data_IF_580087804092
#
_entry.id   IF_580087804092
#
_cell.length_a   1.000
_cell.length_b   1.000
_cell.length_c   1.000
_cell.angle_alpha   90.00
_cell.angle_beta   90.00
_cell.angle_gamma   90.00
#
_symmetry.space_group_name_H-M   'P 1'
#
loop_
_entity.id
_entity.type
_entity.pdbx_description
1 polymer ?
#
# COMPACT_ATOMS: atom_id res chain seq x y z
N UNK A 1 -10.88 7.65 -21.39
CA UNK A 1 -9.98 6.91 -21.28
C UNK A 1 -10.89 5.80 -20.30
N UNK A 2 -10.03 4.56 -20.70
CA UNK A 2 -10.31 3.53 -19.44
C UNK A 2 -9.38 3.30 -19.14
N UNK A 3 -10.01 2.48 -17.71
CA UNK A 3 -9.29 2.30 -16.84
C UNK A 3 -9.73 0.74 -16.08
N UNK A 4 -9.04 -0.16 -15.76
CA UNK A 4 -9.75 -1.78 -15.29
C UNK A 4 -9.85 -1.33 -14.02
N UNK A 5 -10.72 -1.64 -13.71
CA UNK A 5 -11.58 -1.56 -12.17
C UNK A 5 -11.38 -3.08 -11.96
N UNK A 6 -10.57 -3.37 -10.09
CA UNK A 6 -10.62 -4.33 -9.64
C UNK A 6 -11.83 -4.95 -9.27
N UNK A 7 -12.49 -3.81 -8.88
CA UNK A 7 -13.90 -3.97 -8.34
C UNK A 7 -15.13 -4.38 -9.05
N UNK A 8 -14.98 -4.05 -10.33
CA UNK A 8 -15.93 -4.74 -11.13
C UNK A 8 -15.16 -5.89 -12.50
N UNK A 9 -13.45 -5.83 -12.34
CA UNK A 9 -12.96 -6.65 -13.43
C UNK A 9 -13.43 -6.89 -14.51
N UNK A 10 -13.20 -5.16 -15.27
CA UNK A 10 -13.30 -4.79 -16.56
C UNK A 10 -13.17 -3.41 -16.64
N UNK A 11 -13.14 -3.18 -17.67
CA UNK A 11 -12.48 -1.63 -18.47
C UNK A 11 -13.69 -0.86 -18.44
N UNK A 12 -13.68 0.23 -17.41
CA UNK A 12 -14.71 1.59 -17.14
C UNK A 12 -13.73 2.48 -17.87
N UNK A 13 -14.81 3.40 -18.67
CA UNK A 13 -14.26 4.81 -18.80
C UNK A 13 -14.13 5.30 -17.57
N UNK A 14 -13.21 6.10 -17.21
CA UNK A 14 -12.50 7.12 -16.44
C UNK A 14 -13.66 8.26 -16.14
N UNK A 15 -14.17 8.62 -15.44
CA UNK A 15 -15.21 9.63 -15.08
C UNK A 15 -14.51 10.38 -14.03
N UNK A 16 -14.06 11.12 -13.31
CA UNK A 16 -13.57 11.29 -11.99
C UNK A 16 -14.97 12.24 -11.16
N UNK A 17 -14.90 12.43 -10.05
CA UNK A 17 -15.26 12.29 -9.13
C UNK A 17 -15.87 14.23 -9.14
N UNK A 18 -14.86 14.62 -9.26
CA UNK A 18 -14.67 16.17 -9.49
C UNK A 18 -14.04 16.45 -10.78
N UNK A 19 -15.18 17.61 -11.43
CA UNK A 19 -14.16 17.40 -12.87
C UNK A 19 -12.75 18.45 -13.00
N UNK A 20 -12.25 19.24 -11.53
CA UNK A 20 -11.23 20.00 -11.57
C UNK A 20 -10.00 18.95 -10.66
N UNK A 21 -10.50 18.09 -10.06
CA UNK A 21 -9.13 17.50 -9.51
C UNK A 21 -9.28 16.21 -9.20
N UNK A 22 -8.56 15.10 -9.82
CA UNK A 22 -8.05 13.63 -9.53
C UNK A 22 -7.54 13.30 -8.15
N UNK A 23 -8.17 12.78 -7.02
CA UNK A 23 -7.67 12.52 -6.13
C UNK A 23 -7.05 11.18 -6.02
N UNK A 24 -6.15 10.64 -6.04
CA UNK A 24 -5.24 9.49 -6.39
C UNK A 24 -4.65 8.57 -4.74
N UNK A 25 -4.56 7.90 -4.32
CA UNK A 25 -4.24 7.07 -2.95
C UNK A 25 -3.18 6.27 -3.83
N UNK A 26 -2.10 5.78 -3.47
CA UNK A 26 -1.79 4.63 -3.33
C UNK A 26 -0.55 4.33 -2.34
N UNK A 27 -0.77 3.36 -1.63
CA UNK A 27 -0.22 2.50 -0.38
C UNK A 27 1.27 2.46 -1.03
N UNK A 28 2.07 3.28 0.09
CA UNK A 28 3.43 3.47 -0.07
C UNK A 28 3.89 2.25 1.27
N UNK A 29 5.25 2.19 1.46
CA UNK A 29 5.73 1.06 1.92
C UNK A 29 6.13 1.30 3.74
N UNK A 30 6.45 -0.08 4.20
CA UNK A 30 6.69 0.08 5.45
C UNK A 30 8.19 0.51 5.42
N UNK A 31 8.62 1.19 6.21
CA UNK A 31 10.24 1.59 6.15
C UNK A 31 10.59 1.02 7.09
N UNK A 32 11.13 -0.48 7.42
CA UNK A 32 11.85 -1.11 7.38
C UNK A 32 13.54 -1.40 7.09
N UNK A 33 13.20 -1.69 5.86
CA UNK A 33 14.38 -2.13 4.76
C UNK A 33 14.36 -1.20 4.20
N UNK A 34 15.06 -1.39 2.81
CA UNK A 34 15.26 -0.98 1.56
C UNK A 34 14.40 -1.44 0.37
N UNK A 35 14.16 -0.96 -0.38
CA UNK A 35 13.19 -0.92 -1.20
C UNK A 35 13.63 -2.26 -2.35
N UNK A 36 12.47 -3.28 -2.45
CA UNK A 36 13.11 -4.36 -3.48
C UNK A 36 12.48 -3.66 -4.90
N UNK A 37 12.32 -4.58 -6.26
CA UNK A 37 11.95 -4.01 -7.45
C UNK A 37 10.66 -4.62 -6.95
N UNK A 38 9.84 -5.16 -6.28
CA UNK A 38 8.13 -5.89 -6.07
C UNK A 38 8.02 -3.97 -5.61
N UNK A 39 8.62 -3.43 -4.83
CA UNK A 39 7.87 -2.39 -4.12
C UNK A 39 8.23 -0.95 -4.99
N UNK A 40 9.06 -1.24 -5.61
CA UNK A 40 9.27 -0.29 -6.98
C UNK A 40 8.27 -0.14 -8.15
N UNK A 41 7.92 -1.03 -7.96
CA UNK A 41 6.97 -1.36 -8.90
C UNK A 41 5.52 -0.47 -9.02
N UNK A 42 5.09 -1.06 -8.16
CA UNK A 42 4.00 0.21 -7.46
C UNK A 42 4.33 1.85 -7.77
N UNK A 43 5.76 2.32 -7.52
CA UNK A 43 6.04 3.46 -7.25
C UNK A 43 5.79 3.95 -8.98
N UNK A 44 7.00 3.29 -9.77
CA UNK A 44 6.64 3.38 -10.89
C UNK A 44 5.54 3.53 -11.99
N UNK A 45 4.43 2.47 -11.62
CA UNK A 45 3.28 1.97 -12.46
C UNK A 45 2.69 3.27 -12.34
N UNK A 46 2.53 3.75 -10.74
CA UNK A 46 1.71 4.76 -10.64
C UNK A 46 2.10 6.37 -10.68
N UNK A 47 3.22 6.38 -10.26
CA UNK A 47 3.59 7.59 -11.25
C UNK A 47 3.79 7.91 -12.76
N UNK A 48 3.39 6.61 -13.68
CA UNK A 48 3.29 6.45 -15.16
C UNK A 48 1.86 7.03 -15.15
N UNK A 49 0.86 6.42 -14.16
CA UNK A 49 -0.58 6.58 -14.25
C UNK A 49 -1.21 8.18 -14.40
N UNK A 50 -0.42 8.86 -12.81
CA UNK A 50 0.25 10.67 -12.80
C UNK A 50 0.05 11.59 -13.28
N UNK A 51 1.47 11.37 -14.39
CA UNK A 51 2.26 11.81 -15.16
C UNK A 51 1.42 11.69 -16.68
N UNK A 52 0.61 10.60 -16.86
CA UNK A 52 -0.23 10.57 -18.01
C UNK A 52 -1.64 11.63 -17.26
N UNK A 53 -2.39 11.30 -16.48
CA UNK A 53 -3.69 12.12 -16.18
C UNK A 53 -3.20 13.33 -15.85
N UNK A 54 -1.70 13.89 -15.22
CA UNK A 54 -1.42 15.59 -15.50
C UNK A 54 -1.21 15.67 -17.62
N UNK A 55 -0.50 15.05 -18.36
CA UNK A 55 -0.40 15.33 -20.03
C UNK A 55 -1.60 15.24 -20.01
N UNK A 56 -2.80 14.35 -19.92
CA UNK A 56 -4.28 15.11 -20.02
C UNK A 56 -5.22 16.24 -19.51
N UNK A 57 -4.30 17.00 -19.20
CA UNK A 57 -4.50 18.25 -18.63
C UNK A 57 -5.74 18.08 -16.96
N UNK A 58 -5.86 16.82 -16.25
CA UNK A 58 -6.30 16.70 -15.18
C UNK A 58 -4.87 17.64 -13.82
N UNK A 59 -5.34 18.41 -12.81
CA UNK A 59 -4.94 18.51 -11.84
C UNK A 59 -5.09 17.26 -10.89
N UNK A 60 -4.24 16.74 -10.22
CA UNK A 60 -3.60 15.82 -9.38
C UNK A 60 -3.35 15.34 -8.52
N UNK A 61 -3.80 15.39 -7.73
CA UNK A 61 -3.78 15.46 -5.51
C UNK A 61 -3.43 13.93 -5.31
N UNK A 62 -1.96 13.34 -5.36
CA UNK A 62 -1.59 12.19 -5.41
C UNK A 62 -1.15 11.48 -3.79
N UNK A 63 -1.61 11.18 -3.14
CA UNK A 63 -0.83 10.86 -1.81
C UNK A 63 -0.27 9.21 -1.78
N UNK A 64 0.39 8.95 -0.66
CA UNK A 64 1.14 8.04 -0.77
C UNK A 64 1.80 8.30 0.73
N UNK A 65 1.75 7.30 1.42
CA UNK A 65 1.89 7.06 3.08
C UNK A 65 3.30 6.81 3.02
N UNK A 66 3.98 6.15 4.43
CA UNK A 66 4.64 5.96 4.82
C UNK A 66 4.20 5.15 6.21
N UNK A 67 3.96 3.67 6.21
CA UNK A 67 3.78 3.33 7.48
C UNK A 67 5.13 2.87 8.17
N UNK A 68 5.38 4.13 9.27
CA UNK A 68 5.99 3.72 10.52
C UNK A 68 6.15 3.60 11.65
N UNK A 69 5.42 2.92 11.18
CA UNK A 69 5.13 1.76 12.94
C UNK A 69 4.09 1.15 12.10
N UNK A 70 5.23 -0.14 12.85
CA UNK A 70 4.98 -1.61 12.41
C UNK A 70 5.45 -3.14 13.09
N UNK A 71 4.92 -4.07 13.33
CA UNK A 71 5.96 -5.01 13.60
C UNK A 71 6.81 -5.38 13.47
N UNK A 72 6.56 -5.21 11.80
CA UNK A 72 8.29 -5.30 11.58
C UNK A 72 9.55 -3.82 11.26
N UNK A 73 8.83 -3.13 12.18
CA UNK A 73 9.71 -2.24 12.18
C UNK A 73 10.36 -2.23 13.39
N UNK A 74 9.30 -2.64 14.67
CA UNK A 74 10.02 -2.61 16.04
C UNK A 74 10.60 -4.03 15.97
N UNK A 75 10.58 -4.92 15.44
CA UNK A 75 11.47 -5.88 14.87
C UNK A 75 12.71 -5.62 14.57
N UNK A 76 13.15 -4.83 13.49
CA UNK A 76 14.23 -4.15 13.50
C UNK A 76 14.78 -3.54 14.21
N UNK A 77 13.84 -2.52 14.74
CA UNK A 77 15.18 -1.47 15.74
C UNK A 77 15.17 -2.28 16.81
N UNK A 78 14.71 -3.68 17.25
CA UNK A 78 15.23 -4.25 18.23
C UNK A 78 16.62 -4.83 17.71
N UNK A 79 16.55 -5.58 16.09
CA UNK A 79 17.71 -6.31 15.69
C UNK A 79 18.61 -5.08 15.50
N UNK A 80 18.81 -4.09 15.61
CA UNK A 80 19.15 -2.72 15.02
C UNK A 80 19.93 -2.55 16.11
N UNK A 81 19.75 -2.57 17.44
CA UNK A 81 19.85 -1.62 18.97
C UNK A 81 19.62 -0.33 18.12
N UNK A 82 18.21 0.30 17.77
CA UNK A 82 17.90 1.34 17.42
C UNK A 82 16.77 1.66 17.94
N UNK A 83 16.20 2.83 18.02
CA UNK A 83 14.38 3.04 18.34
C UNK A 83 13.38 2.61 16.83
N UNK A 84 12.34 2.83 16.71
CA UNK A 84 11.71 2.52 15.39
C UNK A 84 11.72 3.83 14.75
N UNK A 85 11.81 5.08 15.44
CA UNK A 85 11.53 6.26 15.29
C UNK A 85 12.84 6.53 13.95
N UNK A 86 14.03 5.87 14.69
CA UNK A 86 15.54 5.92 13.58
C UNK A 86 15.58 5.08 12.52
N UNK A 87 15.37 3.95 13.49
CA UNK A 87 14.81 2.78 11.95
C UNK A 87 14.07 3.71 10.60
N UNK A 88 12.62 3.83 11.13
CA UNK A 88 11.67 4.66 10.14
C UNK A 88 12.69 6.22 9.37
N UNK A 89 13.06 6.59 10.19
CA UNK A 89 13.65 7.95 9.57
C UNK A 89 15.03 7.99 8.58
N UNK A 90 16.19 6.63 8.63
CA UNK A 90 16.55 5.97 8.34
C UNK A 90 16.10 5.15 6.59
N UNK A 91 15.38 4.32 7.03
CA UNK A 91 14.93 4.08 5.86
C UNK A 91 13.76 4.80 4.75
N UNK A 92 13.37 6.14 5.55
CA UNK A 92 12.63 6.59 4.42
C UNK A 92 13.29 7.45 3.85
N UNK A 93 15.07 7.81 4.53
CA UNK A 93 16.16 8.62 3.73
C UNK A 93 16.30 7.91 2.92
N UNK A 94 16.64 6.39 2.81
CA UNK A 94 17.21 5.42 1.69
C UNK A 94 16.07 5.21 0.88
N UNK A 95 14.65 4.95 0.76
CA UNK A 95 13.54 5.06 0.48
C UNK A 95 13.36 5.71 -0.92
N UNK A 96 13.84 8.04 -0.52
CA UNK A 96 14.29 8.83 -1.16
C UNK A 96 15.21 8.63 -2.17
N UNK A 97 16.81 7.73 -2.08
CA UNK A 97 17.86 7.73 -2.67
C UNK A 97 17.11 6.95 -4.17
N UNK A 98 16.56 6.09 -3.48
CA UNK A 98 16.00 4.52 -4.77
C UNK A 98 15.13 5.52 -5.56
N UNK A 99 13.94 5.67 -4.98
CA UNK A 99 12.84 6.42 -5.46
C UNK A 99 13.53 7.68 -6.58
N UNK A 100 13.97 8.48 -6.05
CA UNK A 100 14.65 9.26 -6.64
C UNK A 100 15.29 9.17 -8.06
N UNK A 101 16.50 7.92 -7.65
CA UNK A 101 16.90 7.31 -9.02
C UNK A 101 16.26 6.54 -9.73
N UNK A 102 14.87 6.46 -9.76
CA UNK A 102 13.82 5.84 -10.71
C UNK A 102 12.94 6.70 -11.08
N UNK A 103 13.54 8.04 -10.63
CA UNK A 103 12.64 9.10 -11.04
C UNK A 103 11.01 9.42 -11.23
N UNK A 104 11.19 9.08 -9.96
CA UNK A 104 9.75 9.13 -9.64
C UNK A 104 9.65 10.28 -8.74
N UNK A 105 8.09 11.27 -9.16
CA UNK A 105 8.21 12.82 -8.55
C UNK A 105 7.27 12.42 -7.27
N UNK A 106 7.49 13.16 -6.42
CA UNK A 106 7.34 13.16 -5.14
C UNK A 106 5.60 13.67 -5.08
N UNK A 107 5.14 12.63 -4.47
CA UNK A 107 3.90 12.67 -4.29
C UNK A 107 3.18 14.11 -3.67
N UNK A 108 1.57 14.22 -4.13
CA UNK A 108 1.27 16.02 -3.29
C UNK A 108 1.70 15.98 -1.77
N UNK A 109 1.58 14.79 -1.04
CA UNK A 109 1.54 14.67 0.61
C UNK A 109 2.38 13.07 0.25
N UNK A 110 2.92 13.21 1.55
CA UNK A 110 3.07 11.74 1.92
C UNK A 110 3.72 11.93 3.73
N UNK A 111 2.12 10.86 3.87
CA UNK A 111 1.37 11.45 5.68
C UNK A 111 2.24 10.28 5.79
N UNK A 112 2.41 9.95 7.40
CA UNK A 112 3.23 8.74 7.80
C UNK A 112 2.17 8.21 8.75
N UNK A 113 2.05 7.26 9.31
CA UNK A 113 0.95 6.52 10.47
C UNK A 113 1.06 7.15 11.60
N UNK A 114 2.66 7.44 12.33
CA UNK A 114 2.84 8.39 13.71
C UNK A 114 2.38 9.55 13.38
N UNK A 115 1.53 10.39 12.15
CA UNK A 115 1.41 11.39 12.23
C UNK A 115 -0.20 11.55 12.09
N UNK A 116 -1.15 10.98 11.98
CA UNK A 116 -2.29 10.15 11.91
C UNK A 116 -3.12 9.81 12.81
N UNK A 117 -2.34 9.78 14.01
CA UNK A 117 -3.19 8.69 15.33
C UNK A 117 -4.46 9.40 15.62
N UNK A 118 -4.41 10.93 16.00
CA UNK A 118 -5.87 11.18 16.00
C UNK A 118 -6.74 10.91 15.34
N UNK A 119 -6.58 10.95 13.88
CA UNK A 119 -7.31 10.56 12.64
C UNK A 119 -7.99 9.08 12.62
N UNK A 120 -7.02 8.31 13.17
CA UNK A 120 -7.37 6.85 13.51
C UNK A 120 -8.16 6.48 14.66
N UNK A 121 -7.57 7.52 15.81
CA UNK A 121 -8.67 7.13 16.64
C UNK A 121 -9.90 7.87 16.63
N UNK A 122 -10.46 8.81 15.73
CA UNK A 122 -11.22 9.31 15.65
C UNK A 122 -12.33 8.26 14.42
N UNK A 123 -11.58 7.73 13.86
CA UNK A 123 -12.30 6.36 13.02
C UNK A 123 -12.45 5.39 14.15
N UNK A 124 -11.82 4.99 14.41
CA UNK A 124 -12.16 3.65 15.58
C UNK A 124 -13.25 3.57 16.19
N UNK A 125 -13.42 5.09 17.29
CA UNK A 125 -14.47 5.28 18.00
C UNK A 125 -15.96 5.35 16.39
N UNK A 126 -15.69 6.22 15.46
CA UNK A 126 -16.90 6.04 15.01
C UNK A 126 -17.28 4.66 14.18
N UNK A 127 -16.94 3.03 14.10
CA UNK A 127 -16.59 2.31 14.28
C UNK A 127 -17.35 1.30 15.37
N UNK A 128 -16.45 1.64 16.38
CA UNK A 128 -17.29 1.47 17.61
C UNK A 128 -18.68 1.98 17.64
N UNK A 129 -18.85 3.24 17.61
CA UNK A 129 -20.06 3.93 17.44
C UNK A 129 -21.72 3.50 16.67
N UNK A 130 -20.85 3.04 15.61
CA UNK A 130 -22.07 2.21 14.38
C UNK A 130 -21.92 0.90 14.98
N UNK A 131 -21.31 -0.04 15.92
CA UNK A 131 -20.66 -1.43 16.32
C UNK A 131 -20.32 -1.88 15.42
N UNK A 132 -19.51 -1.57 14.53
CA UNK A 132 -18.50 -2.13 13.55
C UNK A 132 -17.42 -2.66 14.43
N UNK A 133 -17.09 -2.07 14.97
CA UNK A 133 -15.88 -2.22 15.96
C UNK A 133 -16.59 -2.86 17.64
N UNK A 134 -15.11 -3.48 18.50
CA UNK A 134 -15.34 -3.93 19.97
C UNK A 134 -14.05 -3.58 20.30
N UNK A 135 -13.76 -2.97 21.50
CA UNK A 135 -12.64 -3.51 22.32
C UNK A 135 -12.53 -4.59 23.60
N UNK A 136 -11.54 -5.00 23.36
CA UNK A 136 -11.30 -5.82 24.48
C UNK A 136 -9.88 -6.45 24.67
N UNK A 137 -9.67 -5.83 26.01
CA UNK A 137 -8.19 -5.73 27.22
C UNK A 137 -7.12 -4.91 26.25
N UNK A 138 -8.23 -3.86 25.70
CA UNK A 138 -7.47 -2.54 24.93
C UNK A 138 -7.26 -2.41 23.78
N UNK A 139 -7.13 -3.70 22.88
CA UNK A 139 -7.35 -4.37 21.42
C UNK A 139 -8.87 -3.68 21.18
N UNK A 140 -8.66 -3.18 19.96
CA UNK A 140 -10.03 -2.93 19.26
C UNK A 140 -9.80 -3.53 18.11
N UNK A 141 -11.02 -4.17 17.54
CA UNK A 141 -11.32 -5.17 16.05
C UNK A 141 -12.46 -4.73 15.71
N UNK A 142 -11.91 -4.80 14.20
CA UNK A 142 -13.42 -5.07 13.38
C UNK A 142 -14.14 -6.15 13.45
N UNK A 143 -15.32 -6.21 13.24
CA UNK A 143 -16.41 -7.06 13.29
C UNK A 143 -17.04 -6.82 11.59
N UNK A 144 -16.04 -8.18 10.79
CA UNK A 144 -15.98 -8.19 9.72
C UNK A 144 -17.15 -8.80 9.25
N UNK A 145 -17.68 -9.56 9.75
CA UNK A 145 -19.40 -10.16 9.15
C UNK A 145 -20.41 -8.99 9.54
N UNK A 146 -20.27 -8.22 10.00
CA UNK A 146 -21.30 -7.29 10.03
C UNK A 146 -21.43 -6.10 8.74
N UNK A 147 -20.29 -5.89 7.97
CA UNK A 147 -20.37 -5.46 6.73
C UNK A 147 -20.76 -6.67 5.72
N UNK A 148 -21.79 -6.95 5.16
CA UNK A 148 -22.42 -7.48 4.65
C UNK A 148 -21.83 -7.63 2.87
N UNK A 149 -20.84 -6.63 2.46
CA UNK A 149 -20.30 -6.48 1.13
C UNK A 149 -18.58 -7.03 1.80
N UNK A 150 -18.67 -7.75 2.44
CA UNK A 150 -16.95 -8.11 2.99
C UNK A 150 -16.45 -9.06 1.84
N UNK A 151 -15.57 -8.69 1.19
CA UNK A 151 -15.15 -9.76 -0.02
C UNK A 151 -15.70 -9.33 -1.58
N UNK A 152 -16.21 -7.98 -1.31
CA UNK A 152 -16.41 -7.19 -3.00
C UNK A 152 -15.39 -7.11 -4.01
N UNK A 153 -14.04 -6.57 -3.05
CA UNK A 153 -13.10 -6.12 -3.81
C UNK A 153 -12.44 -7.52 -4.38
N UNK A 154 -12.03 -8.17 -3.90
CA UNK A 154 -11.15 -9.17 -4.15
C UNK A 154 -11.75 -10.27 -4.78
N UNK A 155 -13.09 -10.31 -4.60
CA UNK A 155 -14.49 -11.98 -5.24
C UNK A 155 -13.97 -12.69 -4.80
N UNK A 156 -14.00 -12.49 -3.16
CA UNK A 156 -13.75 -14.05 -2.26
C UNK A 156 -15.10 -14.32 -1.56
N UNK A 157 -15.81 -15.19 -1.37
CA UNK A 157 -16.92 -15.77 -0.58
C UNK A 157 -16.24 -15.81 0.96
N UNK A 158 -17.53 -14.83 1.70
CA UNK A 158 -17.33 -15.01 3.12
C UNK A 158 -16.60 -16.81 3.65
N UNK A 159 -17.57 -17.53 3.17
CA UNK A 159 -17.69 -19.10 3.10
C UNK A 159 -15.58 -19.26 3.19
N UNK A 160 -15.37 -18.85 2.05
CA UNK A 160 -13.38 -19.81 1.45
C UNK A 160 -12.96 -19.10 2.38
N UNK A 161 -13.23 -17.69 2.42
CA UNK A 161 -12.36 -16.99 3.82
C UNK A 161 -12.54 -17.41 5.21
N UNK A 162 -13.21 -17.74 5.28
CA UNK A 162 -13.63 -18.50 6.93
C UNK A 162 -12.71 -19.95 6.70
N UNK A 163 -13.04 -20.44 6.22
CA UNK A 163 -12.10 -22.14 5.73
C UNK A 163 -10.95 -22.13 6.01
N UNK A 164 -10.05 -21.13 5.96
CA UNK A 164 -8.62 -20.78 6.01
C UNK A 164 -8.08 -20.24 7.47
N UNK A 165 -9.41 -19.08 7.73
CA UNK A 165 -9.37 -18.49 8.67
C UNK A 165 -8.67 -19.09 10.43
N UNK A 166 -8.28 -18.62 11.33
CA UNK A 166 -7.78 -19.57 12.48
C UNK A 166 -7.78 -17.75 13.62
N UNK A 167 -8.18 -18.06 14.83
CA UNK A 167 -8.14 -17.24 15.74
C UNK A 167 -6.54 -17.46 16.35
N UNK A 168 -5.50 -16.52 16.18
CA UNK A 168 -4.38 -17.35 16.47
C UNK A 168 -4.14 -17.04 18.48
N UNK A 169 -3.06 -17.44 18.62
CA UNK A 169 -2.81 -18.05 20.11
C UNK A 169 -3.10 -16.69 20.75
N UNK A 170 -3.82 -16.35 21.77
CA UNK A 170 -3.82 -15.02 22.32
C UNK A 170 -4.92 -13.46 21.81
N UNK A 171 -5.32 -13.86 20.76
CA UNK A 171 -6.40 -13.03 20.15
C UNK A 171 -7.73 -13.55 20.67
N UNK A 172 -8.29 -12.24 21.06
CA UNK A 172 -9.75 -12.55 21.69
C UNK A 172 -10.86 -11.58 20.48
N UNK A 173 -10.69 -12.37 19.36
CA UNK A 173 -11.51 -11.80 18.55
C UNK A 173 -13.22 -12.53 18.39
N UNK A 174 -13.99 -11.59 18.76
CA UNK A 174 -15.23 -12.57 18.40
C UNK A 174 -15.52 -13.84 17.10
N UNK A 175 -14.72 -13.18 16.04
CA UNK A 175 -14.98 -14.15 15.00
C UNK A 175 -13.39 -14.19 13.84
N UNK A 176 -13.01 -15.36 13.74
CA UNK A 176 -11.28 -15.86 12.91
C UNK A 176 -11.45 -14.50 11.95
N UNK A 177 -12.17 -14.00 11.14
CA UNK A 177 -11.76 -12.70 10.41
C UNK A 177 -12.07 -11.34 10.53
N UNK A 178 -11.98 -11.31 12.20
CA UNK A 178 -12.05 -10.27 12.56
C UNK A 178 -10.83 -9.71 12.45
N UNK A 179 -10.39 -8.12 12.37
CA UNK A 179 -9.16 -7.97 12.64
C UNK A 179 -8.26 -7.08 13.18
N UNK A 180 -7.29 -6.20 14.00
CA UNK A 180 -7.20 -5.33 14.84
C UNK A 180 -7.06 -3.84 13.68
N UNK A 181 -7.86 -2.69 14.48
CA UNK A 181 -8.06 -1.52 14.53
C UNK A 181 -6.84 -0.68 15.32
N UNK A 182 -6.40 -1.53 16.58
CA UNK A 182 -6.12 -0.93 17.58
C UNK A 182 -5.47 -1.95 18.22
N UNK A 183 -4.17 -2.31 18.37
CA UNK A 183 -3.17 -3.26 19.25
C UNK A 183 -2.96 -2.43 20.44
N UNK A 184 -3.19 -3.03 21.92
CA UNK A 184 -2.31 -2.91 23.18
C UNK A 184 -1.28 -3.06 23.06
N UNK A 185 -0.60 -1.94 23.75
CA UNK A 185 0.88 -2.06 23.47
C UNK A 185 1.43 -2.89 24.42
N UNK A 186 2.50 -3.74 24.00
CA UNK A 186 3.50 -4.94 24.91
C UNK A 186 4.77 -3.86 25.58
N UNK A 187 4.84 -4.23 26.36
CA UNK A 187 6.62 -3.89 27.44
C UNK A 187 7.23 -3.70 25.91
N UNK A 188 7.74 -2.36 26.61
CA UNK A 188 8.73 -1.92 25.62
C UNK A 188 8.58 -1.71 24.07
N UNK A 189 6.95 -1.67 23.60
CA UNK A 189 6.43 -1.45 22.11
C UNK A 189 6.25 0.08 22.22
N UNK A 190 6.55 0.98 21.28
CA UNK A 190 6.32 1.96 20.96
C UNK A 190 4.61 2.27 21.09
N UNK A 191 4.01 3.45 22.08
CA UNK A 191 2.28 3.53 21.96
C UNK A 191 1.91 5.03 21.93
N UNK A 192 0.77 5.04 22.15
CA UNK A 192 -0.26 6.33 22.37
C UNK A 192 -1.07 6.11 23.43
N UNK A 193 -1.59 6.92 23.87
CA UNK A 193 -2.28 6.91 24.91
C UNK A 193 -3.89 7.14 23.37
N UNK A 194 -5.01 6.45 23.86
CA UNK A 194 -6.30 6.22 23.59
C UNK A 194 -7.10 5.96 24.37
N UNK A 195 -8.39 6.28 24.15
CA UNK A 195 -9.35 5.69 24.83
C UNK A 195 -9.84 3.84 25.15
N UNK A 196 -8.59 3.29 24.58
CA UNK A 196 -8.81 2.17 25.29
C UNK A 196 -7.23 1.66 25.33
N UNK A 197 -6.65 2.65 26.40
CA UNK A 197 -5.07 2.55 26.70
C UNK A 197 -4.30 2.96 25.75
N UNK A 198 -2.80 2.78 26.40
CA UNK A 198 -1.83 2.42 25.48
C UNK A 198 -1.86 1.57 24.15
N UNK A 199 -1.49 2.29 23.14
CA UNK A 199 -1.20 0.71 21.81
C UNK A 199 -1.15 1.94 20.68
N UNK A 200 -1.32 0.82 19.97
CA UNK A 200 -0.58 2.02 18.41
C UNK A 200 -1.85 1.02 17.33
N UNK A 201 -2.14 1.27 16.10
CA UNK A 201 -2.56 1.37 15.33
C UNK A 201 -2.45 -0.17 14.53
N UNK A 202 -3.77 -0.42 14.20
CA UNK A 202 -3.40 -2.06 13.31
C UNK A 202 -3.49 -1.31 11.71
N UNK A 203 -2.60 -2.17 10.63
CA UNK A 203 -2.09 -1.85 9.57
C UNK A 203 -3.34 -1.00 8.70
N UNK A 204 -4.20 -1.71 8.85
CA UNK A 204 -5.46 -1.36 7.63
C UNK A 204 -5.87 -0.38 7.96
N UNK A 205 -6.28 0.24 9.21
CA UNK A 205 -6.82 1.62 9.46
C UNK A 205 -6.25 3.02 9.48
N UNK A 206 -5.01 2.71 9.29
CA UNK A 206 -3.82 3.98 9.02
C UNK A 206 -4.13 4.38 7.38
N UNK A 207 -4.55 3.67 6.78
CA UNK A 207 -4.87 4.20 5.18
C UNK A 207 -5.82 4.70 5.15
N UNK A 208 -7.31 4.34 5.76
CA UNK A 208 -8.20 4.52 5.93
C UNK A 208 -8.33 5.91 6.81
N UNK A 209 -8.12 6.48 7.41
CA UNK A 209 -8.02 7.63 8.10
C UNK A 209 -7.17 8.55 7.26
N UNK A 210 -5.61 8.18 6.82
CA UNK A 210 -5.03 9.17 5.95
C UNK A 210 -5.43 9.59 4.47
N UNK A 211 -6.18 8.93 4.04
CA UNK A 211 -7.18 9.19 2.69
C UNK A 211 -8.09 10.08 3.16
N UNK A 212 -8.74 10.10 4.13
CA UNK A 212 -9.97 10.98 4.29
C UNK A 212 -9.59 11.92 5.02
N UNK A 213 -8.16 12.19 5.73
CA UNK A 213 -7.82 13.42 6.22
C UNK A 213 -7.38 13.92 4.99
N UNK A 214 -6.83 13.69 3.82
CA UNK A 214 -5.83 14.20 2.81
C UNK A 214 -7.04 14.15 1.57
N UNK A 215 -7.77 13.51 1.01
CA UNK A 215 -8.77 13.53 -0.14
C UNK A 215 -9.97 13.38 0.28
N UNK A 216 -10.31 12.97 1.61
CA UNK A 216 -12.02 12.93 1.94
C UNK A 216 -12.40 11.63 1.77
N UNK A 217 -13.67 11.60 1.96
CA UNK A 217 -14.67 10.48 2.63
C UNK A 217 -14.91 9.27 1.02
N UNK A 218 -14.65 9.96 -0.12
CA UNK A 218 -14.78 9.26 -1.42
C UNK A 218 -13.72 9.89 -2.54
N UNK A 219 -12.82 8.80 -2.83
CA UNK A 219 -11.53 9.38 -4.39
C UNK A 219 -11.76 8.59 -5.56
N UNK A 220 -11.10 9.28 -6.58
CA UNK A 220 -11.32 8.44 -7.40
C UNK A 220 -10.71 7.08 -7.71
N UNK A 221 -9.21 7.16 -7.41
CA UNK A 221 -8.16 6.01 -8.01
C UNK A 221 -7.60 5.23 -6.40
N UNK A 222 -7.60 4.15 -6.01
CA UNK A 222 -6.92 3.71 -4.76
C UNK A 222 -5.96 2.87 -5.64
N UNK A 223 -5.09 2.92 -5.49
CA UNK A 223 -3.34 2.60 -6.07
C UNK A 223 -3.13 1.38 -5.18
N UNK A 224 -2.41 0.18 -5.72
CA UNK A 224 -1.22 -0.88 -4.89
C UNK A 224 -1.19 -1.87 -5.33
N UNK A 225 -0.28 -2.95 -5.16
CA UNK A 225 -0.04 -4.03 -5.69
C UNK A 225 -1.13 -4.80 -5.32
N UNK A 226 -0.98 -5.90 -6.42
CA UNK A 226 -1.86 -7.34 -6.50
C UNK A 226 -1.93 -7.98 -5.14
N UNK A 227 -0.91 -8.06 -4.07
CA UNK A 227 -0.68 -8.45 -2.91
C UNK A 227 -1.80 -7.56 -1.47
N UNK A 228 -1.70 -6.85 -2.27
CA UNK A 228 -2.84 -5.28 -1.40
C UNK A 228 -3.90 -5.62 -1.72
N UNK A 229 -4.81 -6.24 -2.78
CA UNK A 229 -6.09 -6.66 -3.01
C UNK A 229 -6.97 -7.30 -1.61
N UNK A 230 -5.98 -8.03 -1.36
CA UNK A 230 -6.67 -9.10 -0.09
C UNK A 230 -5.82 -9.48 0.89
N UNK A 231 -5.64 -9.21 2.69
CA UNK A 231 -6.71 -8.59 2.84
C UNK A 231 -6.82 -6.66 3.26
N UNK A 232 -5.52 -5.74 2.45
CA UNK A 232 -5.10 -5.09 2.85
C UNK A 232 -6.51 -4.13 2.61
N UNK A 233 -6.98 -3.94 1.06
CA UNK A 233 -7.64 -3.11 0.54
C UNK A 233 -8.79 -3.46 0.61
N UNK A 234 -9.69 -4.73 0.89
CA UNK A 234 -11.02 -4.91 1.21
C UNK A 234 -11.15 -4.66 2.51
N UNK A 235 -9.92 -4.93 3.73
CA UNK A 235 -10.07 -4.01 5.29
C UNK A 235 -10.57 -2.49 5.11
N UNK A 236 -9.79 -1.86 4.69
CA UNK A 236 -9.48 -0.31 4.27
C UNK A 236 -11.22 -0.11 3.22
N UNK A 237 -11.82 -0.91 2.62
CA UNK A 237 -12.94 -0.43 2.19
C UNK A 237 -13.86 -0.65 2.94
N UNK A 238 -14.04 -1.51 3.96
CA UNK A 238 -14.72 -1.94 4.90
C UNK A 238 -15.10 -1.15 6.23
N UNK A 239 -13.94 -0.54 6.23
CA UNK A 239 -13.26 0.22 7.48
C UNK A 239 -14.00 1.90 6.89
N UNK A 240 -13.85 2.19 6.06
CA UNK A 240 -14.01 3.48 5.10
C UNK A 240 -15.55 3.44 4.76
N UNK A 241 -15.80 2.52 4.17
CA UNK A 241 -17.70 2.67 3.91
C UNK A 241 -18.35 2.44 5.32
N UNK A 242 -18.08 1.85 6.14
CA UNK A 242 -18.51 1.83 7.30
C UNK A 242 -18.73 2.70 8.39
N UNK A 243 -17.64 3.76 8.02
CA UNK A 243 -17.19 5.22 8.79
C UNK A 243 -17.90 5.57 8.36
N UNK A 244 -18.24 6.05 6.82
CA UNK A 244 -18.16 7.44 6.27
C UNK A 244 -19.82 6.90 5.49
N UNK A 245 -20.18 6.04 5.72
CA UNK A 245 -21.48 5.81 4.43
C UNK A 245 -21.58 5.86 2.89
N UNK A 246 -20.68 5.86 2.37
CA UNK A 246 -20.96 6.14 1.14
C UNK A 246 -19.13 5.34 0.82
N UNK A 247 -19.63 5.33 -0.76
CA UNK A 247 -18.34 4.44 -1.47
C UNK A 247 -17.09 5.29 -1.26
N UNK A 248 -15.81 4.20 -1.07
CA UNK A 248 -14.47 4.54 -0.73
C UNK A 248 -13.73 5.11 -2.18
N UNK A 249 -13.45 4.58 -2.50
CA UNK A 249 -12.89 4.35 -3.87
C UNK A 249 -13.90 3.83 -5.55
N UNK A 250 -13.64 4.95 -6.22
CA UNK A 250 -14.55 4.49 -7.57
C UNK A 250 -13.84 3.78 -8.83
N UNK A 251 -12.82 3.78 -8.39
CA UNK A 251 -11.43 3.06 -8.89
C UNK A 251 -10.37 2.43 -8.39
N UNK A 252 -10.35 1.13 -8.19
CA UNK A 252 -9.50 0.02 -8.07
C UNK A 252 -8.10 -0.23 -9.08
N UNK A 253 -6.77 0.37 -8.83
CA UNK A 253 -5.91 -0.17 -9.85
C UNK A 253 -4.97 -1.22 -9.03
N UNK A 254 -4.35 -1.80 -9.40
CA UNK A 254 -3.66 -3.12 -9.01
C UNK A 254 -2.41 -3.34 -10.02
N UNK A 255 -1.28 -3.38 -9.89
CA UNK A 255 0.26 -3.56 -10.44
C UNK A 255 -0.03 -5.13 -10.27
N UNK A 256 0.61 -6.32 -11.35
CA UNK A 256 0.74 -7.61 -11.46
C UNK A 256 2.02 -8.14 -10.49
N UNK A 257 2.23 -8.79 -10.20
CA UNK A 257 3.54 -9.23 -9.48
C UNK A 257 5.26 -9.77 -9.65
N UNK A 258 6.05 -9.41 -9.27
CA UNK A 258 7.45 -9.81 -9.98
C UNK A 258 7.80 -10.99 -9.68
N UNK A 259 8.15 -11.99 -10.26
CA UNK A 259 9.34 -13.20 -10.30
C UNK A 259 10.83 -12.82 -10.55
N UNK A 260 11.92 -13.71 -10.18
CA UNK A 260 12.40 -13.70 -9.62
C UNK A 260 13.11 -14.94 -10.74
N UNK A 261 13.68 -15.30 -11.71
CA UNK A 261 14.15 -16.15 -12.82
C UNK A 261 13.09 -17.43 -12.59
N UNK A 262 11.82 -16.60 -12.59
CA UNK A 262 10.53 -17.35 -12.95
C UNK A 262 9.82 -18.08 -11.69
N UNK A 263 10.74 -17.50 -10.85
CA UNK A 263 10.29 -18.06 -9.47
C UNK A 263 9.61 -16.70 -8.54
N UNK A 264 8.69 -16.76 -7.75
CA UNK A 264 8.07 -16.18 -6.80
C UNK A 264 8.62 -15.16 -6.24
N UNK A 265 9.17 -14.14 -5.78
CA UNK A 265 9.96 -13.65 -5.18
C UNK A 265 9.78 -13.66 -3.94
N UNK A 266 10.36 -14.31 -3.20
CA UNK A 266 10.53 -14.23 -1.52
C UNK A 266 11.82 -14.15 -0.57
N UNK A 267 11.79 -13.72 1.08
CA UNK A 267 12.66 -13.58 1.57
C UNK A 267 13.16 -14.64 2.29
N UNK A 268 12.31 -15.80 2.31
CA UNK A 268 12.44 -17.20 2.63
C UNK A 268 13.24 -17.72 1.76
N UNK A 269 13.21 -17.48 0.24
CA UNK A 269 14.08 -18.39 -0.77
C UNK A 269 15.20 -17.51 -1.36
N UNK A 270 15.69 -16.34 -0.33
CA UNK A 270 16.57 -15.56 -0.78
C UNK A 270 16.68 -14.67 -2.24
N UNK A 271 15.66 -15.16 -2.88
CA UNK A 271 15.47 -14.66 -4.13
C UNK A 271 15.55 -13.28 -4.26
N UNK A 272 15.40 -12.49 -3.31
CA UNK A 272 14.83 -11.38 -3.21
C UNK A 272 16.02 -10.02 -3.47
N UNK A 273 15.97 -9.08 -4.73
CA UNK A 273 16.54 -8.31 -4.79
C UNK A 273 16.08 -6.58 -4.77
N UNK A 274 17.05 -6.00 -3.98
CA UNK A 274 16.94 -4.21 -3.54
C UNK A 274 16.99 -3.91 -4.81
N UNK A 275 16.22 -2.40 -4.67
CA UNK A 275 16.43 -1.82 -6.06
C UNK A 275 17.75 -1.26 -6.33
N UNK A 276 18.34 -1.01 -4.82
CA UNK A 276 19.72 -0.79 -4.82
C UNK A 276 20.54 -1.79 -5.38
N UNK A 277 20.60 -2.83 -5.08
CA UNK A 277 21.85 -3.72 -5.70
C UNK A 277 21.87 -3.97 -7.17
N UNK A 278 20.85 -3.44 -8.06
CA UNK A 278 20.43 -3.83 -9.10
C UNK A 278 21.13 -2.75 -9.86
N UNK A 279 20.75 -1.12 -9.12
CA UNK A 279 20.83 -0.11 -9.86
C UNK A 279 22.56 0.39 -10.08
N UNK A 280 23.43 -0.12 -8.87
CA UNK A 280 24.99 -0.61 -8.93
C UNK A 280 25.51 -1.08 -10.16
N UNK A 281 24.64 -2.19 -10.61
CA UNK A 281 25.31 -2.67 -11.80
C UNK A 281 24.86 -2.14 -13.07
N UNK A 282 23.24 -1.78 -13.46
CA UNK A 282 22.61 -1.25 -14.24
C UNK A 282 22.22 0.10 -14.09
N UNK A 283 22.42 0.68 -13.39
CA UNK A 283 21.55 2.23 -13.21
C UNK A 283 19.77 1.91 -12.81
N UNK A 284 19.65 2.95 -12.36
CA UNK A 284 18.47 3.17 -11.94
C UNK A 284 17.03 3.30 -13.20
N UNK A 285 17.29 4.31 -14.08
CA UNK A 285 16.85 4.13 -15.58
C UNK A 285 16.52 2.65 -16.44
N UNK A 286 17.34 1.91 -16.26
CA UNK A 286 17.25 0.51 -16.60
C UNK A 286 16.29 -0.08 -15.73
N UNK A 287 16.03 -0.06 -14.78
CA UNK A 287 15.24 -0.48 -13.74
C UNK A 287 13.90 -0.02 -14.11
N UNK A 288 13.65 1.79 -14.17
CA UNK A 288 12.28 2.21 -14.65
C UNK A 288 12.15 1.84 -15.66
N UNK A 289 12.82 1.66 -16.74
CA UNK A 289 12.62 1.25 -17.97
C UNK A 289 11.74 -0.27 -17.45
N UNK A 290 12.37 -1.57 -17.39
CA UNK A 290 12.08 -2.49 -17.47
C UNK A 290 10.68 -2.92 -16.63
N UNK A 291 10.64 -2.12 -14.96
CA UNK A 291 9.66 -2.29 -14.22
C UNK A 291 7.64 -1.32 -15.09
N UNK A 292 8.15 -0.89 -16.36
CA UNK A 292 7.19 0.10 -16.94
C UNK A 292 7.30 -0.86 -18.76
N UNK A 293 8.00 -1.54 -18.87
CA UNK A 293 7.96 -1.79 -20.40
C UNK A 293 7.19 -3.35 -20.92
N UNK A 294 6.22 -3.69 -19.74
CA UNK A 294 4.84 -4.59 -19.88
C UNK A 294 4.25 -4.32 -19.13
N UNK A 295 2.78 -4.26 -19.61
CA UNK A 295 1.12 -3.68 -18.82
C UNK A 295 1.55 -4.26 -17.68
N UNK A 296 1.48 -2.98 -16.86
CA UNK A 296 1.13 -2.93 -15.70
C UNK A 296 -0.33 -4.25 -14.86
N UNK A 297 -0.13 -4.50 -14.99
CA UNK A 297 -1.22 -5.68 -14.46
C UNK A 297 -0.73 -7.09 -14.46
N UNK A 298 0.17 -7.47 -15.54
CA UNK A 298 0.78 -8.33 -16.16
C UNK A 298 1.83 -8.64 -15.22
N UNK A 299 1.93 -10.18 -14.25
CA UNK A 299 3.48 -10.43 -14.29
C UNK A 299 4.50 -9.74 -14.98
N UNK A 300 5.71 -9.91 -14.11
CA UNK A 300 6.91 -9.58 -15.09
C UNK A 300 7.97 -10.38 -14.11
N UNK A 301 8.85 -11.05 -14.98
CA UNK A 301 10.03 -11.60 -14.67
C UNK A 301 10.84 -11.01 -14.63
N UNK A 302 11.86 -10.93 -13.83
CA UNK A 302 13.32 -10.68 -13.28
C UNK A 302 14.22 -11.34 -13.82
N UNK A 303 15.44 -11.02 -15.01
CA UNK A 303 16.48 -11.66 -14.78
C UNK A 303 17.05 -11.08 -15.43
N UNK A 304 18.57 -11.81 -15.10
CA UNK A 304 19.79 -10.69 -15.75
C UNK A 304 19.86 -10.81 -17.33
N UNK A 305 18.88 -12.00 -18.31
CA UNK A 305 18.43 -11.72 -19.91
C UNK A 305 17.59 -10.21 -19.87
N UNK A 306 16.82 -10.07 -19.10
CA UNK A 306 15.81 -9.50 -19.45
C UNK A 306 15.91 -7.86 -18.94
N UNK A 307 17.08 -8.04 -17.96
CA UNK A 307 17.39 -6.57 -17.71
C UNK A 307 18.44 -5.94 -18.16
N UNK A 308 19.21 -6.50 -18.99
CA UNK A 308 20.13 -6.65 -20.29
C UNK A 308 19.25 -6.17 -21.67
N UNK A 309 17.88 -6.65 -22.16
CA UNK A 309 17.13 -6.02 -22.99
C UNK A 309 16.71 -5.06 -22.91
N UNK A 310 16.29 -5.20 -21.31
CA UNK A 310 15.94 -3.43 -21.31
C UNK A 310 17.14 -2.20 -21.54
N UNK A 311 18.20 -2.58 -20.89
CA UNK A 311 19.76 -1.75 -21.00
C UNK A 311 19.61 -1.33 -22.42
N UNK A 312 19.92 -2.57 -23.63
CA UNK A 312 19.62 -2.06 -25.43
C UNK A 312 18.62 -1.15 -25.44
N UNK A 313 17.61 -2.03 -25.42
CA UNK A 313 15.95 -0.93 -25.88
C UNK A 313 16.23 0.60 -25.29
N UNK A 314 17.13 0.79 -24.01
CA UNK A 314 17.03 2.45 -24.19
C UNK A 314 18.03 2.86 -24.34
N UNK A 315 19.43 2.05 -24.52
CA UNK A 315 20.73 2.53 -25.66
C UNK A 315 20.36 3.02 -27.35
N UNK A 316 19.86 2.05 -28.06
CA UNK A 316 18.41 2.48 -29.02
C UNK A 316 17.86 3.54 -29.13
N UNK A 317 16.96 3.86 -27.96
CA UNK A 317 16.43 5.29 -27.63
C UNK A 317 17.23 6.65 -27.42
N UNK A 318 18.47 6.21 -26.78
CA UNK A 318 19.48 7.52 -26.51
C UNK A 318 20.08 8.00 -27.85
N UNK A 319 20.45 6.72 -28.64
CA UNK A 319 21.13 6.84 -29.87
C UNK A 319 20.64 7.37 -31.05
N UNK A 320 18.75 7.12 -30.88
CA UNK A 320 18.16 7.65 -31.98
C UNK A 320 18.12 9.42 -31.60
N UNK A 321 17.97 9.90 -30.52
CA UNK A 321 17.38 11.00 -29.97
C UNK A 321 18.73 11.98 -30.31
N UNK A 322 20.05 11.58 -30.29
CA UNK A 322 21.16 11.85 -30.31
C UNK A 322 21.91 11.97 -31.90
N UNK A 323 21.08 11.40 -32.90
CA UNK A 323 21.88 11.44 -34.08
C UNK A 323 20.73 12.29 -34.78
#
# INVERSE_FOLDING_TARGET
>A
MKIFNTMTRRKEEFVPLDKNEVKIYACGPTVYNYIHIGNARPLCVFDVLRRYLEYRGYNVRFVQNFTDVDDKIIKRANEEGLTFEEVSKKYIKEFWTDAHGLNFKDATVHPKATENIDEIINIIKTLEEKGYAYAVDGDVYYRTLKFKDYGKLSHQPIEDLQSGARIAIGEKKENPLDFALWKAAKEGEPYWDSPWGKGRPGWHIECSAMNKRYLGDSIDIHCGGKDLVFPHHENEIAQSEAANDVPFAKYWMHNGYINVDNVKMSKSLGNFKTVREIANVYGYEVIRYFLISSHYRSPINYSIDIIEQCQSALDRLYTCRES
#
